data_IF_895474306357
#
_entry.id   IF_895474306357
#
_cell.length_a   1.000
_cell.length_b   1.000
_cell.length_c   1.000
_cell.angle_alpha   90.00
_cell.angle_beta   90.00
_cell.angle_gamma   90.00
#
_symmetry.space_group_name_H-M   'P 1'
#
loop_
_entity.id
_entity.type
_entity.pdbx_description
1 polymer ?
#
# COMPACT_ATOMS: atom_id res chain seq x y z
N UNK A 1 -6.85 -23.91 -10.54
CA UNK A 1 -6.48 -22.59 -10.11
C UNK A 1 -4.96 -23.08 -11.17
N UNK A 2 -5.15 -21.96 -12.10
CA UNK A 2 -3.93 -21.69 -13.39
C UNK A 2 -2.75 -21.14 -12.40
N UNK A 3 -1.72 -22.49 -12.05
CA UNK A 3 -0.80 -21.73 -10.95
C UNK A 3 0.66 -21.25 -12.28
N UNK A 4 0.21 -21.19 -13.33
CA UNK A 4 1.18 -20.68 -14.56
C UNK A 4 1.02 -19.50 -14.68
N UNK A 5 -0.16 -18.90 -14.57
CA UNK A 5 0.27 -17.60 -15.03
C UNK A 5 0.86 -16.39 -14.22
N UNK A 6 2.24 -15.60 -14.27
CA UNK A 6 2.81 -14.62 -14.43
C UNK A 6 2.53 -13.09 -14.29
N UNK A 7 2.12 -12.73 -13.48
CA UNK A 7 2.06 -10.90 -13.28
C UNK A 7 3.46 -10.48 -14.51
N UNK A 8 2.81 -9.59 -15.67
CA UNK A 8 3.86 -9.19 -16.37
C UNK A 8 4.76 -7.69 -15.84
N UNK A 9 5.26 -7.95 -14.70
CA UNK A 9 5.45 -6.47 -13.69
C UNK A 9 5.67 -5.17 -14.39
N UNK A 10 6.33 -5.49 -15.10
CA UNK A 10 7.08 -4.13 -16.16
C UNK A 10 5.67 -3.70 -16.63
N UNK A 11 5.06 -4.40 -17.41
CA UNK A 11 3.07 -3.99 -18.14
C UNK A 11 2.71 -3.61 -16.64
N UNK A 12 2.64 -4.24 -15.88
CA UNK A 12 1.48 -4.41 -14.86
C UNK A 12 2.06 -2.51 -14.21
N UNK A 13 3.24 -2.15 -13.98
CA UNK A 13 3.42 -0.93 -13.56
C UNK A 13 3.38 0.17 -14.41
N UNK A 14 3.59 -0.13 -15.35
CA UNK A 14 3.31 0.84 -16.57
C UNK A 14 1.49 0.98 -16.54
N UNK A 15 0.99 -0.03 -16.60
CA UNK A 15 -0.59 0.54 -16.65
C UNK A 15 -0.95 1.31 -15.47
N UNK A 16 -0.10 0.72 -14.16
CA UNK A 16 -0.48 0.89 -12.70
C UNK A 16 -0.33 2.67 -13.04
N UNK A 17 0.66 3.30 -13.74
CA UNK A 17 1.14 4.82 -13.71
C UNK A 17 0.11 5.49 -14.95
N UNK A 18 -0.22 4.57 -15.92
CA UNK A 18 -1.49 5.43 -16.92
C UNK A 18 -2.81 5.53 -16.21
N UNK A 19 -2.79 4.95 -15.07
CA UNK A 19 -4.21 4.75 -13.74
C UNK A 19 -3.85 5.75 -13.33
N UNK A 20 -3.24 5.94 -12.30
CA UNK A 20 -2.82 6.93 -11.61
C UNK A 20 -2.81 8.07 -11.81
N UNK A 21 -2.60 8.01 -13.26
CA UNK A 21 -2.34 9.63 -13.71
C UNK A 21 -4.08 9.95 -14.31
N UNK A 22 -4.59 9.10 -14.65
CA UNK A 22 -5.95 9.22 -15.18
C UNK A 22 -6.91 9.03 -14.04
N UNK A 23 -6.43 8.59 -12.76
CA UNK A 23 -7.73 8.75 -11.36
C UNK A 23 -7.15 10.15 -10.86
N UNK A 24 -5.95 10.94 -11.28
CA UNK A 24 -5.53 12.32 -10.59
C UNK A 24 -6.10 13.35 -11.38
N UNK A 25 -5.86 13.08 -12.60
CA UNK A 25 -6.96 13.83 -13.98
C UNK A 25 -8.30 14.14 -13.72
N UNK A 26 -8.97 12.55 -13.36
CA UNK A 26 -10.66 12.54 -12.98
C UNK A 26 -11.16 13.41 -11.86
N UNK A 27 -10.36 13.08 -10.75
CA UNK A 27 -10.49 13.71 -9.20
C UNK A 27 -9.04 14.18 -8.46
N UNK A 28 -9.29 15.51 -9.49
CA UNK A 28 -8.40 16.29 -9.43
C UNK A 28 -8.62 17.41 -8.21
N UNK A 29 -10.29 17.51 -7.89
CA UNK A 29 -10.56 18.27 -6.86
C UNK A 29 -10.27 17.47 -5.36
N UNK A 30 -10.32 16.20 -5.22
CA UNK A 30 -10.09 15.54 -4.09
C UNK A 30 -8.77 15.27 -4.45
N UNK A 31 -7.78 14.96 -4.95
CA UNK A 31 -6.40 14.66 -4.72
C UNK A 31 -5.86 16.08 -4.15
N UNK A 32 -6.46 17.26 -4.70
CA UNK A 32 -5.77 18.95 -4.29
C UNK A 32 -6.33 19.08 -2.78
N UNK A 33 -7.66 18.31 -2.37
CA UNK A 33 -7.99 18.24 -0.90
C UNK A 33 -7.12 17.16 -0.29
N UNK A 34 -6.45 16.08 -0.59
CA UNK A 34 -5.44 15.42 0.49
C UNK A 34 -3.91 16.40 -0.06
N UNK A 35 -3.85 16.82 -1.05
CA UNK A 35 -2.52 17.60 -0.84
C UNK A 35 -3.09 18.75 0.39
N UNK A 36 -3.52 19.42 -0.28
CA UNK A 36 -3.94 20.73 0.78
C UNK A 36 -3.72 20.16 2.43
N UNK A 37 -4.19 18.84 3.00
CA UNK A 37 -4.71 18.56 4.09
C UNK A 37 -3.09 17.94 4.55
N UNK A 38 -2.46 16.97 3.63
CA UNK A 38 -1.17 16.87 3.45
C UNK A 38 0.14 17.99 3.67
N UNK A 39 -0.36 19.19 3.51
CA UNK A 39 0.70 20.29 3.84
C UNK A 39 0.20 20.81 5.15
N UNK A 40 -1.21 20.87 5.14
CA UNK A 40 -1.82 21.28 6.86
C UNK A 40 -0.92 20.35 7.90
N UNK A 41 -0.95 18.89 7.31
CA UNK A 41 -0.03 17.48 8.41
C UNK A 41 0.98 17.77 8.19
N UNK A 42 1.53 18.28 7.59
CA UNK A 42 3.55 18.26 7.58
C UNK A 42 3.43 19.93 8.50
N UNK A 43 2.81 20.90 8.41
CA UNK A 43 3.38 21.96 8.60
C UNK A 43 3.13 21.96 10.42
N UNK A 44 1.94 21.03 11.11
CA UNK A 44 1.70 20.45 12.29
C UNK A 44 2.69 18.96 12.61
N UNK A 45 3.50 18.82 11.79
CA UNK A 45 4.05 17.07 11.92
C UNK A 45 4.36 17.17 13.86
N UNK A 46 5.47 18.47 14.07
CA UNK A 46 6.09 18.89 14.79
C UNK A 46 5.61 19.29 16.33
N UNK A 47 3.99 19.10 16.26
CA UNK A 47 3.22 19.68 16.98
C UNK A 47 2.89 18.69 17.69
N UNK A 48 2.63 19.18 19.18
CA UNK A 48 2.07 18.14 20.41
C UNK A 48 0.60 17.54 19.62
N UNK A 49 0.17 18.03 18.94
CA UNK A 49 -1.09 17.32 18.18
C UNK A 49 -0.50 16.39 16.65
N UNK A 50 0.61 16.50 16.56
CA UNK A 50 0.91 15.89 15.08
C UNK A 50 0.86 14.48 15.24
N UNK A 51 1.07 13.44 16.33
CA UNK A 51 0.41 12.33 15.86
C UNK A 51 -0.96 12.12 15.45
N UNK A 52 -1.88 12.75 16.05
CA UNK A 52 -3.46 12.82 15.82
C UNK A 52 -4.08 13.05 14.44
N UNK A 53 -2.80 14.18 14.22
CA UNK A 53 -3.16 14.78 12.78
C UNK A 53 -2.76 13.49 11.77
N UNK A 54 -1.59 13.11 11.83
CA UNK A 54 -1.39 11.46 10.93
C UNK A 54 -2.00 10.79 10.94
N UNK A 55 -2.96 10.17 12.04
CA UNK A 55 -3.54 9.17 12.05
C UNK A 55 -4.72 9.34 11.59
N UNK A 56 -5.25 10.95 11.97
CA UNK A 56 -6.60 11.26 11.31
C UNK A 56 -6.14 11.40 9.37
N UNK A 57 -5.17 11.77 8.66
CA UNK A 57 -4.58 11.89 7.73
C UNK A 57 -4.57 10.34 6.69
N UNK A 58 -3.91 9.65 7.67
CA UNK A 58 -3.90 7.82 7.46
C UNK A 58 -5.47 7.79 7.39
N UNK A 59 -6.09 7.84 8.36
CA UNK A 59 -7.78 7.39 7.92
C UNK A 59 -8.58 7.93 6.93
N UNK A 60 -8.46 9.42 6.54
CA UNK A 60 -8.82 10.05 4.93
C UNK A 60 -8.31 9.70 4.32
N UNK A 61 -6.98 9.13 4.19
CA UNK A 61 -6.47 7.94 3.09
C UNK A 61 -7.14 7.07 2.33
N UNK A 62 -8.16 6.20 3.12
CA UNK A 62 -8.77 5.18 2.54
C UNK A 62 -10.10 5.33 1.76
N UNK A 63 -10.73 6.55 1.83
CA UNK A 63 -11.63 7.10 0.76
C UNK A 63 -10.78 7.26 -0.82
N UNK A 64 -9.36 7.82 -0.72
CA UNK A 64 -8.17 7.76 -1.98
C UNK A 64 -8.27 6.49 -2.67
N UNK A 65 -7.55 5.21 -2.06
CA UNK A 65 -7.42 4.25 -1.84
C UNK A 65 -8.69 3.08 -2.46
N UNK A 66 -9.98 3.50 -2.05
CA UNK A 66 -11.17 2.92 -2.22
C UNK A 66 -11.53 3.50 -3.65
N UNK A 67 -11.44 4.34 -4.33
CA UNK A 67 -11.50 5.49 -5.19
C UNK A 67 -10.88 4.94 -6.09
N UNK A 68 -9.39 4.61 -6.01
CA UNK A 68 -8.36 4.41 -7.02
C UNK A 68 -8.45 3.11 -7.43
N UNK A 69 -9.22 1.96 -6.31
CA UNK A 69 -9.18 0.69 -6.86
C UNK A 69 -10.61 0.36 -7.86
N UNK A 70 -11.27 1.52 -7.57
CA UNK A 70 -12.92 1.50 -8.11
C UNK A 70 -12.76 1.53 -9.69
N UNK A 71 -12.30 2.97 -9.86
CA UNK A 71 -11.48 3.63 -11.45
C UNK A 71 -10.95 2.33 -12.40
N UNK A 72 -9.85 1.78 -11.32
CA UNK A 72 -9.17 0.75 -12.09
C UNK A 72 -9.74 -0.56 -12.17
N UNK A 73 -10.40 -1.02 -11.73
CA UNK A 73 -11.03 -1.84 -11.58
C UNK A 73 -12.56 -1.89 -12.44
N UNK A 74 -13.29 -0.83 -12.03
CA UNK A 74 -14.15 -0.73 -13.02
C UNK A 74 -14.62 -0.06 -14.31
N UNK A 75 -13.49 1.11 -14.14
CA UNK A 75 -13.11 2.08 -15.00
C UNK A 75 -13.73 3.58 -14.58
N UNK A 76 -14.18 4.46 -15.46
CA UNK A 76 -14.94 5.53 -15.71
C UNK A 76 -16.13 6.02 -14.84
N UNK A 77 -16.31 6.85 -13.92
CA UNK A 77 -17.94 5.98 -13.51
C UNK A 77 -17.68 5.45 -12.07
N UNK A 78 -17.17 4.54 -11.69
CA UNK A 78 -17.01 4.13 -10.26
C UNK A 78 -17.86 4.31 -9.13
N UNK A 79 -17.79 5.90 -8.88
CA UNK A 79 -18.58 6.29 -7.85
C UNK A 79 -19.77 7.02 -7.97
N UNK A 80 -20.57 6.23 -9.14
CA UNK A 80 -22.09 6.39 -8.91
C UNK A 80 -22.43 6.14 -7.76
N UNK A 81 -23.79 6.55 -7.48
CA UNK A 81 -24.72 6.42 -5.75
C UNK A 81 -25.26 4.73 -5.97
N UNK A 82 -25.41 4.55 -7.53
CA UNK A 82 -25.26 2.99 -7.08
C UNK A 82 -24.51 1.86 -7.18
N UNK A 83 -22.88 2.66 -6.98
CA UNK A 83 -22.09 1.80 -6.90
C UNK A 83 -21.41 1.96 -5.62
N UNK A 84 -21.65 3.49 -4.71
CA UNK A 84 -21.29 3.36 -3.31
C UNK A 84 -22.80 3.12 -2.14
N UNK A 85 -24.23 2.87 -2.94
CA UNK A 85 -24.86 2.40 -1.73
C UNK A 85 -24.62 1.01 -0.74
N UNK A 86 -23.46 0.88 -0.65
CA UNK A 86 -23.28 -0.14 0.46
C UNK A 86 -21.56 1.32 1.28
N UNK A 87 -21.44 1.80 1.35
CA UNK A 87 -20.62 2.73 1.56
C UNK A 87 -19.91 2.17 3.00
N UNK A 88 -20.72 2.60 4.02
CA UNK A 88 -20.13 2.31 5.32
C UNK A 88 -19.46 1.20 5.95
N UNK A 89 -20.20 0.43 5.27
CA UNK A 89 -19.67 -1.52 5.30
C UNK A 89 -18.32 -1.64 4.45
N UNK A 90 -18.16 -1.04 3.78
CA UNK A 90 -16.73 -1.16 2.83
C UNK A 90 -15.59 -0.35 3.26
N UNK A 91 -15.82 1.17 3.91
CA UNK A 91 -14.99 1.55 4.31
C UNK A 91 -14.19 1.01 5.39
N UNK A 92 -15.46 0.51 6.71
CA UNK A 92 -15.25 -0.17 7.46
C UNK A 92 -14.34 -1.33 7.45
N UNK A 93 -15.00 -2.35 6.39
CA UNK A 93 -14.65 -3.62 6.02
C UNK A 93 -12.96 -3.28 5.61
N UNK A 94 -12.76 -2.27 4.74
CA UNK A 94 -11.01 -1.95 4.32
C UNK A 94 -10.26 -1.82 4.92
N UNK A 95 -10.50 -0.46 6.13
CA UNK A 95 -9.97 -0.33 6.96
C UNK A 95 -9.59 -1.47 8.06
N UNK A 96 -10.16 -2.81 8.44
CA UNK A 96 -10.35 -3.99 9.05
C UNK A 96 -9.34 -4.79 8.35
N UNK A 97 -9.43 -4.93 6.85
CA UNK A 97 -8.26 -5.45 6.36
C UNK A 97 -6.97 -4.54 5.96
N UNK A 98 -6.96 -3.62 6.36
CA UNK A 98 -5.91 -2.91 6.50
C UNK A 98 -4.61 -3.02 7.71
N UNK A 99 -5.88 -2.95 8.85
CA UNK A 99 -5.31 -3.27 10.02
C UNK A 99 -5.15 -4.64 10.60
N UNK A 100 -5.39 -5.46 9.77
CA UNK A 100 -5.02 -7.20 9.54
C UNK A 100 -4.01 -7.29 9.06
N UNK A 101 -3.82 -6.44 7.79
CA UNK A 101 -2.41 -6.92 7.13
C UNK A 101 -1.53 -6.13 7.57
N UNK A 102 -1.58 -5.05 8.73
CA UNK A 102 -0.51 -4.43 9.25
C UNK A 102 -0.11 -5.01 10.39
N UNK A 103 -0.98 -5.57 11.40
CA UNK A 103 -0.93 -6.33 12.51
C UNK A 103 -0.32 -7.65 12.14
N UNK A 104 -0.24 -8.38 10.87
CA UNK A 104 -0.24 -9.92 10.44
C UNK A 104 1.32 -9.50 10.11
N UNK A 105 2.06 -8.21 9.46
CA UNK A 105 3.44 -8.10 8.27
C UNK A 105 3.79 -7.50 9.60
N UNK A 106 3.58 -6.79 11.04
CA UNK A 106 3.82 -6.03 11.91
C UNK A 106 4.09 -7.37 13.20
N UNK A 107 3.51 -8.50 13.52
CA UNK A 107 3.95 -10.06 13.93
C UNK A 107 4.82 -10.69 13.83
N UNK A 108 4.86 -10.73 11.97
CA UNK A 108 5.74 -11.79 11.01
C UNK A 108 7.27 -11.29 11.52
N UNK A 109 7.16 -9.47 11.71
CA UNK A 109 8.20 -9.43 11.97
C UNK A 109 8.99 -9.88 13.05
N UNK A 110 8.75 -9.77 14.36
CA UNK A 110 9.17 -10.23 15.51
C UNK A 110 9.53 -11.86 15.41
N UNK A 111 8.99 -12.44 14.54
CA UNK A 111 9.89 -13.51 14.31
C UNK A 111 11.40 -13.92 14.51
N UNK A 112 11.69 -13.27 13.43
CA UNK A 112 13.42 -13.12 12.73
C UNK A 112 13.98 -12.64 14.46
N UNK A 113 13.16 -11.40 14.57
CA UNK A 113 13.76 -10.33 15.83
C UNK A 113 13.96 -11.58 16.83
N UNK A 114 12.95 -12.38 17.41
CA UNK A 114 13.48 -13.03 18.50
C UNK A 114 13.73 -14.50 17.94
N UNK A 115 14.29 -15.09 16.75
CA UNK A 115 14.79 -15.99 16.72
C UNK A 115 16.00 -15.88 16.45
N UNK A 116 16.87 -14.42 16.42
CA UNK A 116 18.17 -14.15 16.66
C UNK A 116 18.71 -13.56 17.56
N UNK A 117 17.27 -12.77 18.56
CA UNK A 117 17.97 -12.37 20.00
C UNK A 117 18.04 -13.61 20.66
N UNK A 118 17.64 -15.15 20.18
CA UNK A 118 17.45 -16.45 20.99
C UNK A 118 19.05 -17.04 21.01
N UNK A 119 19.24 -16.74 19.28
CA UNK A 119 20.77 -17.35 19.06
C UNK A 119 22.02 -16.51 19.57
N UNK A 120 22.23 -15.19 19.80
CA UNK A 120 22.83 -14.20 19.76
C UNK A 120 22.95 -14.26 21.39
N UNK A 121 22.44 -14.57 22.04
CA UNK A 121 22.56 -14.24 23.90
C UNK A 121 22.61 -12.64 23.63
N UNK A 122 23.08 -12.71 25.05
CA UNK A 122 23.28 -10.83 25.46
C UNK A 122 24.55 -10.42 24.64
N UNK A 123 25.08 -10.83 24.17
CA UNK A 123 26.53 -10.42 23.14
C UNK A 123 26.06 -9.24 21.86
N UNK A 124 26.63 -8.59 21.93
CA UNK A 124 26.29 -7.57 21.04
C UNK A 124 26.51 -7.85 19.67
N UNK A 125 25.74 -8.21 18.91
CA UNK A 125 25.36 -8.39 17.10
C UNK A 125 26.51 -7.34 16.97
N UNK A 126 27.08 -7.69 15.97
CA UNK A 126 28.08 -7.09 14.76
C UNK A 126 27.32 -6.35 13.90
N UNK A 127 27.80 -5.51 13.14
CA UNK A 127 27.48 -5.14 11.87
C UNK A 127 26.44 -5.43 10.81
N UNK A 128 27.24 -6.88 10.48
CA UNK A 128 26.90 -8.09 9.95
C UNK A 128 25.63 -8.84 9.75
N UNK A 129 25.67 -8.86 11.25
CA UNK A 129 24.45 -9.50 11.32
C UNK A 129 22.61 -8.72 11.26
N UNK A 130 23.33 -7.72 11.87
CA UNK A 130 22.40 -6.41 12.29
C UNK A 130 21.52 -6.45 10.37
N UNK A 131 22.13 -6.05 9.65
CA UNK A 131 21.97 -6.51 7.80
C UNK A 131 20.82 -7.41 7.76
N UNK A 132 21.75 -8.83 8.08
CA UNK A 132 20.57 -9.63 8.02
C UNK A 132 19.33 -9.87 8.60
N UNK A 133 19.59 -9.83 9.89
CA UNK A 133 18.36 -9.16 10.14
C UNK A 133 17.38 -8.56 10.15
N UNK A 134 18.11 -6.93 9.45
CA UNK A 134 17.10 -5.94 8.50
C UNK A 134 16.63 -6.94 7.74
N UNK A 135 17.33 -7.12 6.19
CA UNK A 135 16.91 -8.22 5.29
C UNK A 135 16.05 -8.97 5.50
N UNK A 136 16.24 -9.96 6.21
CA UNK A 136 15.16 -11.11 6.78
C UNK A 136 13.69 -10.72 7.39
N UNK A 137 13.91 -9.57 8.21
CA UNK A 137 12.34 -8.90 9.01
C UNK A 137 11.59 -8.09 7.73
N UNK A 138 12.61 -7.30 6.88
CA UNK A 138 11.70 -6.68 5.57
C UNK A 138 11.47 -7.94 4.68
N UNK A 139 11.98 -8.75 4.28
CA UNK A 139 11.51 -9.99 3.87
C UNK A 139 10.18 -10.75 4.22
N UNK A 140 10.44 -11.07 5.02
CA UNK A 140 8.99 -11.95 5.98
C UNK A 140 8.16 -11.19 6.05
N UNK A 141 7.85 -9.71 6.33
CA UNK A 141 7.47 -8.61 6.81
C UNK A 141 6.32 -8.39 4.87
N UNK A 142 7.36 -8.06 4.11
CA UNK A 142 6.67 -7.84 2.69
C UNK A 142 6.08 -8.91 1.92
N UNK A 143 6.43 -10.37 2.43
CA UNK A 143 5.45 -11.66 2.00
C UNK A 143 3.99 -11.61 2.52
N UNK A 144 4.24 -11.55 4.30
CA UNK A 144 3.33 -11.52 4.72
C UNK A 144 2.57 -10.58 4.55
N UNK A 145 2.32 -9.39 4.08
CA UNK A 145 1.63 -8.14 3.41
C UNK A 145 1.24 -8.49 1.96
N UNK A 146 2.15 -8.74 1.29
CA UNK A 146 2.01 -8.89 -0.05
C UNK A 146 0.54 -9.03 -1.03
N UNK A 147 0.63 -10.71 -0.28
CA UNK A 147 -0.30 -11.62 -0.86
C UNK A 147 -2.09 -11.46 -0.23
N UNK A 148 -2.17 -11.13 0.95
CA UNK A 148 -3.40 -10.66 1.82
C UNK A 148 -3.65 -8.93 1.18
N UNK A 149 -3.19 -8.11 1.06
CA UNK A 149 -3.17 -7.28 0.31
C UNK A 149 -3.98 -7.18 -1.07
N UNK A 150 -4.30 -8.24 -1.91
CA UNK A 150 -5.02 -8.44 -3.18
C UNK A 150 -6.35 -8.38 -2.68
N UNK A 151 -6.50 -8.38 -0.49
CA UNK A 151 -8.18 -8.35 -0.54
C UNK A 151 -8.69 -7.27 -0.76
N UNK A 152 -8.12 -5.94 -0.52
CA UNK A 152 -8.00 -4.72 -0.14
C UNK A 152 -8.74 -4.48 -1.77
N UNK A 153 -8.19 -4.62 -2.72
CA UNK A 153 -9.40 -4.23 -4.21
C UNK A 153 -10.53 -5.60 -4.42
N UNK A 154 -10.59 -6.77 -3.78
CA UNK A 154 -11.86 -7.54 -4.22
C UNK A 154 -12.86 -6.82 -3.19
N UNK A 155 -12.77 -5.76 -2.12
CA UNK A 155 -13.95 -5.11 -1.14
C UNK A 155 -14.57 -4.26 -2.23
N UNK A 156 -13.66 -3.31 -3.16
CA UNK A 156 -14.23 -2.74 -4.27
C UNK A 156 -15.14 -3.22 -4.84
N UNK A 157 -15.34 -4.11 -5.21
CA UNK A 157 -16.45 -4.96 -6.02
C UNK A 157 -17.16 -5.82 -5.45
N UNK A 158 -17.06 -5.45 -4.39
CA UNK A 158 -18.57 -5.94 -3.45
C UNK A 158 -18.40 -7.31 -3.05
N UNK A 159 -17.75 -8.01 -3.32
CA UNK A 159 -17.88 -9.34 -3.21
C UNK A 159 -15.89 -9.86 -2.61
N UNK A 160 -15.81 -9.61 -1.44
CA UNK A 160 -14.88 -9.58 -1.12
C UNK A 160 -14.26 -10.82 -0.40
N UNK A 161 -12.95 -11.28 -0.97
CA UNK A 161 -12.59 -12.88 -0.88
C UNK A 161 -12.06 -13.21 0.31
N UNK A 162 -12.17 -14.43 0.39
CA UNK A 162 -11.26 -15.03 1.99
C UNK A 162 -10.00 -15.03 1.88
N UNK A 163 -9.44 -14.70 2.83
CA UNK A 163 -7.40 -14.38 3.43
C UNK A 163 -7.36 -15.78 2.65
N UNK A 164 -7.63 -17.07 3.29
CA UNK A 164 -7.18 -18.63 2.17
C UNK A 164 -7.14 -18.02 0.18
N UNK A 165 -8.01 -17.46 0.06
CA UNK A 165 -8.35 -17.07 -1.34
C UNK A 165 -6.99 -16.00 -1.95
N UNK A 166 -7.03 -15.26 -0.80
CA UNK A 166 -6.22 -14.15 -1.22
C UNK A 166 -4.74 -14.81 -0.93
N UNK A 167 -4.55 -15.28 0.04
CA UNK A 167 -2.93 -16.03 -0.28
C UNK A 167 -2.88 -17.01 -1.47
N UNK A 168 -3.72 -17.23 -1.85
CA UNK A 168 -3.71 -18.91 -3.24
C UNK A 168 -3.72 -17.62 -4.30
N UNK A 169 -4.48 -16.81 -4.74
CA UNK A 169 -4.44 -15.92 -5.77
C UNK A 169 -3.03 -15.28 -6.12
N UNK A 170 -2.20 -15.10 -4.70
CA UNK A 170 -0.65 -14.23 -5.20
C UNK A 170 0.38 -15.90 -5.38
N UNK A 171 -0.37 -16.67 -5.07
CA UNK A 171 0.77 -17.99 -5.01
C UNK A 171 1.56 -17.78 -6.20
N UNK A 172 2.34 -17.99 -6.39
CA UNK A 172 4.10 -17.55 -7.40
C UNK A 172 3.97 -17.00 -7.75
N UNK A 173 3.52 -15.41 -7.82
CA UNK A 173 3.43 -14.08 -8.25
C UNK A 173 4.00 -13.32 -6.68
N UNK A 174 4.56 -13.13 -5.67
CA UNK A 174 4.60 -12.81 -4.51
C UNK A 174 6.22 -11.59 -5.15
N UNK A 175 6.88 -12.44 -5.85
CA UNK A 175 8.26 -11.56 -6.03
C UNK A 175 7.46 -10.42 -6.96
N UNK A 176 6.56 -10.52 -7.86
CA UNK A 176 5.72 -9.65 -8.42
C UNK A 176 5.17 -8.74 -7.57
N UNK A 177 4.50 -8.82 -6.18
CA UNK A 177 3.70 -8.44 -5.35
C UNK A 177 4.05 -7.68 -4.61
N UNK A 178 5.59 -8.45 -4.31
CA UNK A 178 6.88 -7.23 -3.36
C UNK A 178 7.31 -6.53 -4.13
N UNK A 179 8.18 -6.70 -5.31
CA UNK A 179 8.78 -6.09 -6.29
C UNK A 179 7.89 -4.48 -6.67
N UNK A 180 6.66 -4.77 -6.85
CA UNK A 180 5.66 -3.75 -7.79
C UNK A 180 5.74 -2.61 -6.86
N UNK A 181 5.55 -2.94 -5.60
CA UNK A 181 5.08 -1.50 -4.70
C UNK A 181 6.67 -1.14 -3.84
N UNK A 182 7.87 -2.00 -4.27
CA UNK A 182 9.00 -1.47 -3.44
C UNK A 182 9.69 -0.33 -5.04
N UNK A 183 9.30 -0.85 -6.62
CA UNK A 183 9.61 -0.28 -7.34
C UNK A 183 8.85 1.28 -7.56
N UNK A 184 7.80 1.00 -7.18
CA UNK A 184 6.86 2.57 -6.87
C UNK A 184 7.77 3.38 -5.87
N UNK A 185 7.92 2.53 -4.40
CA UNK A 185 8.18 3.48 -3.64
C UNK A 185 9.87 4.28 -3.75
N UNK A 186 10.61 3.42 -4.36
CA UNK A 186 11.80 3.85 -4.66
C UNK A 186 11.69 5.11 -5.16
N UNK A 187 11.75 5.59 -6.80
CA UNK A 187 11.49 6.76 -6.65
C UNK A 187 10.96 8.04 -5.33
N UNK A 188 9.79 7.71 -4.92
CA UNK A 188 9.37 8.86 -4.12
C UNK A 188 10.47 8.80 -2.77
N UNK A 189 11.23 7.28 -1.80
CA UNK A 189 12.02 7.72 -1.40
C UNK A 189 13.06 8.35 -1.41
N UNK A 190 13.61 8.21 -3.18
CA UNK A 190 14.93 9.28 -3.36
C UNK A 190 14.47 10.77 -3.31
N UNK A 191 13.14 11.03 -3.67
CA UNK A 191 12.50 12.52 -3.69
C UNK A 191 13.03 12.95 -2.40
N UNK A 192 11.85 12.27 -1.33
CA UNK A 192 12.04 12.23 0.08
C UNK A 192 13.84 12.74 0.58
N UNK A 193 14.28 11.88 0.33
CA UNK A 193 15.80 12.16 0.49
C UNK A 193 16.53 12.75 0.09
N UNK A 194 16.49 13.34 -1.37
CA UNK A 194 16.82 14.42 -1.73
C UNK A 194 16.70 15.93 -1.30
N UNK A 195 15.08 16.35 -0.96
CA UNK A 195 14.75 16.98 -0.15
C UNK A 195 15.16 17.09 1.42
N UNK A 196 15.23 16.32 2.33
CA UNK A 196 15.55 16.36 3.25
C UNK A 196 16.83 16.73 3.33
N UNK A 197 17.86 16.62 2.37
CA UNK A 197 19.18 17.01 2.17
C UNK A 197 19.58 18.33 1.69
N UNK A 198 18.19 19.22 1.38
CA UNK A 198 18.39 20.55 0.51
C UNK A 198 17.44 21.60 1.41
N UNK A 199 16.57 21.03 2.25
CA UNK A 199 15.41 21.77 2.76
C UNK A 199 15.12 21.63 4.12
N UNK A 200 14.66 22.46 4.98
CA UNK A 200 14.73 22.18 6.52
C UNK A 200 13.82 21.29 6.29
N UNK A 201 14.04 20.98 7.83
CA UNK A 201 12.94 19.43 8.58
C UNK A 201 11.70 19.71 7.99
N UNK A 202 10.63 21.13 8.21
CA UNK A 202 9.36 21.50 8.24
C UNK A 202 8.96 21.20 6.86
N UNK A 203 9.66 21.90 6.11
CA UNK A 203 9.42 21.50 4.81
C UNK A 203 9.98 20.24 4.15
N UNK A 204 10.40 19.05 4.67
CA UNK A 204 10.53 17.53 4.22
C UNK A 204 8.77 17.30 4.67
N UNK A 205 9.05 17.43 5.71
CA UNK A 205 7.90 16.93 6.46
C UNK A 205 6.11 17.23 5.33
N UNK A 206 6.18 18.62 5.23
CA UNK A 206 5.35 18.64 4.07
C UNK A 206 5.57 17.71 2.95
N UNK A 207 6.56 18.10 2.51
CA UNK A 207 7.28 17.24 1.05
C UNK A 207 6.60 15.48 1.29
N UNK A 208 7.05 14.99 2.42
CA UNK A 208 6.53 13.15 2.72
C UNK A 208 4.82 13.27 2.75
N UNK A 209 4.32 14.16 3.04
CA UNK A 209 2.62 14.30 3.44
C UNK A 209 2.27 14.27 2.02
N UNK A 210 3.00 15.02 1.32
CA UNK A 210 2.21 15.54 -0.40
C UNK A 210 2.55 13.97 -1.43
N UNK A 211 3.94 13.79 -1.06
CA UNK A 211 4.29 12.32 -1.94
C UNK A 211 3.30 11.40 -1.47
N UNK A 212 2.81 11.71 -0.10
CA UNK A 212 1.97 9.95 0.55
C UNK A 212 0.39 9.51 -0.58
N UNK A 213 -0.01 10.42 -0.93
CA UNK A 213 -1.54 10.42 -1.45
C UNK A 213 -0.48 9.58 -2.99
N UNK A 214 0.32 10.41 -3.39
CA UNK A 214 0.33 9.96 -5.05
C UNK A 214 0.92 8.26 -4.78
N UNK A 215 2.06 8.27 -3.82
CA UNK A 215 2.49 6.74 -3.62
C UNK A 215 1.35 5.60 -3.31
N UNK A 216 0.21 6.32 -2.59
CA UNK A 216 -1.01 5.64 -1.87
C UNK A 216 -1.76 5.20 -3.13
N UNK A 217 -1.71 6.18 -4.47
CA UNK A 217 -2.54 5.63 -6.02
C UNK A 217 -1.84 5.40 -6.56
N UNK A 218 -0.45 5.02 -6.91
CA UNK A 218 0.63 4.09 -7.29
C UNK A 218 0.54 2.94 -6.71
N UNK A 219 0.62 2.51 -5.49
CA UNK A 219 0.21 0.73 -5.05
C UNK A 219 -1.06 0.64 -5.22
N UNK A 220 -2.02 1.29 -4.82
CA UNK A 220 -3.83 0.79 -5.20
C UNK A 220 -3.47 0.38 -6.48
N UNK A 221 -3.26 1.42 -7.35
CA UNK A 221 -3.43 1.22 -8.77
C UNK A 221 -2.91 0.08 -9.29
N UNK A 222 -1.38 -0.42 -8.82
CA UNK A 222 -0.63 -1.83 -8.91
C UNK A 222 -1.26 -2.79 -8.17
N UNK A 223 -1.69 -2.80 -7.17
CA UNK A 223 -2.70 -4.05 -6.67
C UNK A 223 -3.55 -4.41 -7.23
N UNK A 224 -4.71 -3.07 -7.79
CA UNK A 224 -5.66 -3.42 -8.53
C UNK A 224 -5.75 -4.31 -9.96
N UNK A 225 -4.67 -3.51 -10.61
CA UNK A 225 -4.19 -4.25 -12.01
C UNK A 225 -3.74 -5.65 -11.61
N UNK A 226 -2.97 -6.27 -10.36
CA UNK A 226 -2.05 -7.23 -10.60
C UNK A 226 -3.58 -7.71 -9.88
N UNK A 227 -4.00 -8.20 -9.08
CA UNK A 227 -5.65 -8.74 -8.71
C UNK A 227 -6.53 -8.60 -10.02
N UNK A 228 -6.98 -7.79 -11.07
CA UNK A 228 -7.90 -7.71 -12.11
C UNK A 228 -6.86 -8.53 -13.01
N UNK A 229 -6.06 -8.97 -13.37
CA UNK A 229 -5.14 -9.69 -14.19
C UNK A 229 -5.35 -11.33 -13.50
N UNK A 230 -4.98 -11.63 -12.44
CA UNK A 230 -5.03 -12.72 -11.56
C UNK A 230 -6.16 -13.36 -11.25
N UNK A 231 -7.49 -12.40 -11.30
CA UNK A 231 -8.77 -13.28 -11.49
C UNK A 231 -8.89 -13.31 -12.31
N UNK A 232 -8.68 -12.30 -13.99
CA UNK A 232 -9.14 -13.10 -15.09
C UNK A 232 -8.61 -14.73 -15.28
N UNK A 233 -7.18 -14.72 -14.94
CA UNK A 233 -6.46 -15.81 -14.94
C UNK A 233 -7.05 -17.23 -14.65
N UNK A 234 -8.15 -16.55 -13.29
CA UNK A 234 -8.45 -17.75 -12.47
C UNK A 234 -10.04 -17.57 -12.20
N UNK A 235 -10.88 -17.55 -13.17
CA UNK A 235 -12.32 -16.86 -12.78
C UNK A 235 -13.12 -17.72 -12.05
N UNK A 236 -12.64 -18.63 -11.34
CA UNK A 236 -13.22 -19.72 -10.21
C UNK A 236 -12.58 -19.35 -9.01
N UNK A 237 -12.46 -18.29 -8.66
CA UNK A 237 -11.93 -17.21 -7.66
C UNK A 237 -13.45 -16.30 -7.61
#
# INVERSE_FOLDING_TARGET
>A
MDKSYKIPLLASLKWSFQWAVAVVLRHQKTTAAYVAAGVVAGLLASSGLGGLLLLVYSLASIPLALLTHAEVLRGPSALDAQTLGQGPGRMVGYLIDTILIGLAAGLSALVPIFAIAMLSGPASMGSGVDLVLAFLVVTVVAVVASRPALRLPSRVLGDPISWSQAWRLGQGNTLALVLGPFLISVPVLIVEQIVQLLVPETLSDVVSMVLLPAQIVLTCAFLSVAYGQLRRANPEL
#
